data_IF_565770423679
#
_entry.id   IF_565770423679
#
_cell.length_a   1.000
_cell.length_b   1.000
_cell.length_c   1.000
_cell.angle_alpha   90.00
_cell.angle_beta   90.00
_cell.angle_gamma   90.00
#
_symmetry.space_group_name_H-M   'P 1'
#
loop_
_entity.id
_entity.type
_entity.pdbx_description
1 polymer ?
#
# COMPACT_ATOMS: atom_id res chain seq x y z
N UNK A 1 20.48 -7.45 10.41
CA UNK A 1 18.71 -7.92 11.07
C UNK A 1 17.80 -7.74 10.09
N UNK A 2 17.34 -8.60 9.96
CA UNK A 2 16.10 -8.85 9.38
C UNK A 2 15.00 -8.10 10.20
N UNK A 3 14.73 -7.04 9.60
CA UNK A 3 13.62 -6.66 10.06
C UNK A 3 12.50 -7.30 10.39
N UNK A 4 11.87 -8.15 11.42
CA UNK A 4 10.97 -8.88 11.71
C UNK A 4 9.55 -7.68 11.81
N UNK A 5 8.64 -7.52 10.25
CA UNK A 5 7.81 -6.85 10.31
C UNK A 5 6.99 -7.79 10.64
N UNK A 6 5.92 -6.83 11.37
CA UNK A 6 4.48 -7.26 11.94
C UNK A 6 4.05 -8.07 10.72
N UNK A 7 3.32 -9.32 11.45
CA UNK A 7 2.76 -10.19 10.55
C UNK A 7 1.35 -9.60 10.26
N UNK A 8 1.26 -9.58 8.83
CA UNK A 8 -0.11 -9.12 7.93
C UNK A 8 -0.90 -10.40 7.81
N UNK A 9 -2.14 -9.93 7.59
CA UNK A 9 -3.18 -10.31 7.08
C UNK A 9 -2.92 -11.05 5.58
N UNK A 10 -4.10 -11.80 4.92
CA UNK A 10 -4.04 -12.38 3.59
C UNK A 10 -4.41 -10.89 2.86
N UNK A 11 -5.86 -10.21 3.18
CA UNK A 11 -5.80 -9.63 2.98
C UNK A 11 -5.21 -8.37 2.94
N UNK A 12 -4.06 -8.06 3.83
CA UNK A 12 -3.02 -6.75 3.79
C UNK A 12 -2.26 -7.09 2.61
N UNK A 13 -1.49 -8.60 2.75
CA UNK A 13 -1.06 -8.70 1.34
C UNK A 13 -1.49 -8.73 0.61
N UNK A 14 -2.09 -8.87 -0.32
CA UNK A 14 -3.15 -8.77 -0.92
C UNK A 14 -3.05 -7.64 -1.55
N UNK A 15 -3.55 -6.32 -0.58
CA UNK A 15 -3.61 -4.85 -0.99
C UNK A 15 -1.82 -4.76 -1.31
N UNK A 16 -1.43 -4.90 -0.59
CA UNK A 16 0.29 -4.58 -0.22
C UNK A 16 0.97 -5.00 -1.74
N UNK A 17 0.53 -6.07 -2.43
CA UNK A 17 1.19 -6.88 -3.42
C UNK A 17 0.15 -5.49 -4.75
N UNK A 18 -0.66 -5.63 -4.67
CA UNK A 18 -1.40 -4.66 -5.62
C UNK A 18 -1.04 -3.22 -5.84
N UNK A 19 -0.69 -2.82 -4.51
CA UNK A 19 0.19 -1.25 -4.79
C UNK A 19 1.86 -1.46 -5.11
N UNK A 20 2.46 -2.78 -4.41
CA UNK A 20 3.80 -2.71 -5.15
C UNK A 20 3.80 -2.72 -7.11
N UNK A 21 2.56 -3.87 -7.38
CA UNK A 21 2.47 -3.71 -8.94
C UNK A 21 2.06 -2.33 -9.48
N UNK A 22 1.16 -1.54 -8.61
CA UNK A 22 1.09 -0.13 -9.07
C UNK A 22 2.23 0.65 -9.05
N UNK A 23 3.09 1.08 -8.39
CA UNK A 23 4.18 1.46 -8.08
C UNK A 23 5.24 1.42 -9.49
N UNK A 24 5.74 -0.15 -9.90
CA UNK A 24 6.29 -0.37 -11.04
C UNK A 24 5.51 0.51 -12.22
N UNK A 25 4.21 -0.08 -12.19
CA UNK A 25 3.36 0.97 -13.48
C UNK A 25 3.37 2.42 -13.28
N UNK A 26 3.20 3.29 -12.48
CA UNK A 26 3.22 4.63 -12.15
C UNK A 26 4.41 5.22 -12.60
N UNK A 27 5.44 4.68 -12.61
CA UNK A 27 6.69 5.21 -12.62
C UNK A 27 7.33 6.76 -11.64
N UNK A 28 8.39 6.85 -11.76
CA UNK A 28 8.87 7.75 -10.71
C UNK A 28 7.70 9.47 -11.02
N UNK A 29 6.77 9.44 -12.34
CA UNK A 29 6.60 11.06 -12.25
C UNK A 29 5.06 11.01 -11.44
N UNK A 30 4.49 9.94 -10.62
CA UNK A 30 3.23 10.46 -10.04
C UNK A 30 3.69 10.31 -8.46
N UNK A 31 3.61 10.87 -7.53
CA UNK A 31 3.43 10.22 -6.16
C UNK A 31 1.97 9.33 -6.41
N UNK A 32 2.16 8.23 -5.59
CA UNK A 32 0.95 7.21 -4.92
C UNK A 32 0.43 8.01 -3.76
N UNK A 33 -0.51 8.71 -3.72
CA UNK A 33 -1.34 9.51 -3.14
C UNK A 33 -2.10 8.42 -2.42
N UNK A 34 -2.70 8.23 -0.85
CA UNK A 34 -4.02 7.74 -0.89
C UNK A 34 -5.36 7.76 -1.32
N UNK A 35 -5.98 8.88 -2.30
CA UNK A 35 -6.55 8.79 -3.10
C UNK A 35 -6.40 8.15 -4.56
N UNK A 36 -5.62 8.66 -4.66
CA UNK A 36 -4.88 7.18 -6.10
C UNK A 36 -4.94 5.70 -5.67
N UNK A 37 -4.16 5.60 -4.53
CA UNK A 37 -4.05 4.02 -4.02
C UNK A 37 -5.45 3.47 -3.77
N UNK A 38 -6.87 4.12 -3.43
CA UNK A 38 -8.20 3.84 -2.67
C UNK A 38 -8.77 3.71 -4.16
N UNK A 39 -8.76 4.46 -5.60
CA UNK A 39 -9.30 4.70 -6.36
C UNK A 39 -8.57 2.90 -7.60
N UNK A 40 -7.46 2.97 -7.52
CA UNK A 40 -6.97 1.49 -8.18
C UNK A 40 -7.03 0.60 -7.60
N UNK A 41 -7.25 0.14 -6.44
CA UNK A 41 -7.70 -0.42 -5.25
C UNK A 41 -9.48 -1.13 -5.85
N UNK A 42 -10.27 0.08 -5.74
CA UNK A 42 -11.74 -0.22 -6.18
C UNK A 42 -11.61 -0.58 -7.82
N UNK A 43 -10.87 -0.13 -8.68
CA UNK A 43 -11.05 -0.82 -9.44
C UNK A 43 -10.24 -2.26 -10.08
N UNK A 44 -9.81 -2.45 -8.53
CA UNK A 44 -9.20 -4.17 -9.13
C UNK A 44 -10.21 -4.97 -7.50
N UNK A 45 -11.48 -4.03 -7.54
CA UNK A 45 -12.56 -5.09 -6.74
C UNK A 45 -12.53 -5.10 -5.30
N UNK A 46 -11.69 -4.32 -4.48
CA UNK A 46 -11.30 -3.85 -3.21
C UNK A 46 -12.12 -2.74 -3.03
N UNK A 47 -13.34 -2.87 -2.13
CA UNK A 47 -14.26 -1.66 -1.48
C UNK A 47 -13.26 -0.81 -1.19
N UNK A 48 -13.97 0.37 -1.24
CA UNK A 48 -13.16 1.66 -0.64
C UNK A 48 -13.18 1.86 0.56
N UNK A 49 -14.12 1.30 1.30
CA UNK A 49 -13.75 1.26 2.55
C UNK A 49 -12.74 0.41 3.27
N UNK A 50 -12.53 -0.76 2.95
CA UNK A 50 -11.88 -1.67 3.18
C UNK A 50 -10.47 -1.64 3.06
N UNK A 51 -10.06 -0.63 1.34
CA UNK A 51 -8.96 -0.25 0.76
C UNK A 51 -8.48 0.62 1.72
N UNK A 52 -9.54 1.45 2.52
CA UNK A 52 -8.94 2.82 3.32
C UNK A 52 -8.64 1.78 4.79
N UNK A 53 -9.46 1.38 5.19
CA UNK A 53 -9.21 0.73 6.32
C UNK A 53 -7.27 -0.21 6.24
N UNK A 54 -7.35 -1.07 5.50
CA UNK A 54 -6.06 -2.01 5.12
C UNK A 54 -4.93 -0.97 5.15
N UNK A 55 -5.36 0.18 3.87
CA UNK A 55 -4.18 0.66 4.21
C UNK A 55 -3.32 1.56 5.62
N UNK A 56 -4.40 2.00 6.45
CA UNK A 56 -4.22 2.44 7.85
C UNK A 56 -3.53 1.37 8.37
N UNK A 57 -3.72 0.43 8.28
CA UNK A 57 -2.98 -1.23 8.93
C UNK A 57 -2.17 -1.16 8.64
N UNK A 58 -1.58 -1.62 7.36
CA UNK A 58 -0.28 -1.03 6.38
C UNK A 58 1.08 -0.29 7.31
N UNK A 59 0.42 0.58 7.30
CA UNK A 59 1.29 2.15 7.77
C UNK A 59 1.30 1.60 9.46
N UNK A 60 0.60 1.60 9.64
CA UNK A 60 0.47 1.28 11.71
C UNK A 60 1.39 -0.01 11.50
N UNK A 61 1.33 -1.10 10.87
CA UNK A 61 2.34 -2.00 10.71
C UNK A 61 3.77 -2.10 10.19
N UNK A 62 4.24 -0.69 9.44
CA UNK A 62 5.45 -0.15 8.82
C UNK A 62 5.86 -0.87 7.50
N UNK A 63 4.84 -1.42 6.64
CA UNK A 63 4.64 -1.72 5.34
C UNK A 63 4.26 -0.57 4.37
N UNK A 64 3.94 0.38 4.97
CA UNK A 64 3.58 1.42 3.85
C UNK A 64 4.27 2.72 4.81
N UNK A 65 4.49 3.72 4.09
CA UNK A 65 5.01 4.79 4.70
C UNK A 65 4.03 6.59 4.12
N UNK A 66 3.77 7.47 4.74
CA UNK A 66 3.40 8.20 4.25
C UNK A 66 5.06 9.66 4.18
N UNK A 67 5.18 10.11 3.19
CA UNK A 67 5.80 11.43 3.39
C UNK A 67 5.45 12.64 2.51
N UNK A 68 4.73 13.42 3.14
CA UNK A 68 3.94 14.29 2.65
C UNK A 68 2.64 13.85 2.12
N UNK A 69 1.86 13.55 1.46
CA UNK A 69 0.91 12.70 0.93
C UNK A 69 1.01 11.67 -0.31
N UNK A 70 2.20 11.15 0.01
CA UNK A 70 2.65 10.47 -0.64
C UNK A 70 3.15 9.07 -0.17
N UNK A 71 2.20 7.75 -0.18
CA UNK A 71 2.28 6.72 0.06
C UNK A 71 3.81 5.89 -0.42
N UNK A 72 4.74 5.32 0.10
CA UNK A 72 5.87 4.78 -0.37
C UNK A 72 6.30 3.16 0.40
N UNK A 73 6.40 2.32 -0.68
CA UNK A 73 7.12 1.26 0.06
C UNK A 73 7.91 0.87 0.31
N UNK A 74 8.91 0.27 1.21
CA UNK A 74 9.69 0.31 1.60
C UNK A 74 10.25 -1.39 0.97
N UNK A 75 10.83 -1.43 0.37
CA UNK A 75 11.83 -2.78 -0.43
C UNK A 75 11.49 -4.12 0.86
N UNK A 76 10.86 -4.91 0.14
CA UNK A 76 11.04 -6.27 0.76
C UNK A 76 12.43 -7.05 0.90
N UNK A 77 12.96 -7.05 1.59
CA UNK A 77 14.10 -8.08 1.82
C UNK A 77 13.86 -9.74 1.31
#
# INVERSE_FOLDING_TARGET
>A
MANSRRPIAPAEENVLNHLEAYLEELGDTNPLTREIAITYLEDHGIKPADGRDIIKQLLLKGYLYEVGDEIRIPPRS
#
